data_IF_729478601331
#
_entry.id   IF_729478601331
#
_cell.length_a   1.000
_cell.length_b   1.000
_cell.length_c   1.000
_cell.angle_alpha   90.00
_cell.angle_beta   90.00
_cell.angle_gamma   90.00
#
_symmetry.space_group_name_H-M   'P 1'
#
loop_
_entity.id
_entity.type
_entity.pdbx_description
1 polymer ?
#
# COMPACT_ATOMS: atom_id res chain seq x y z
N UNK A 1 7.76 -5.41 17.17
CA UNK A 1 7.34 -5.53 15.71
C UNK A 1 8.60 -5.50 14.79
N UNK A 2 8.52 -6.06 13.91
CA UNK A 2 9.96 -6.30 13.25
C UNK A 2 9.66 -5.45 11.82
N UNK A 3 9.88 -4.40 11.34
CA UNK A 3 9.89 -3.98 10.03
C UNK A 3 10.73 -4.13 9.35
N UNK A 4 10.19 -4.24 7.72
CA UNK A 4 11.43 -4.60 7.23
C UNK A 4 12.24 -3.48 6.97
N UNK A 5 13.56 -3.76 7.14
CA UNK A 5 15.05 -2.85 6.97
C UNK A 5 15.18 -2.01 5.83
N UNK A 6 14.32 -2.27 4.46
CA UNK A 6 14.35 -1.22 3.17
C UNK A 6 12.73 -1.32 2.85
N UNK A 7 12.31 -0.07 2.73
CA UNK A 7 10.94 0.37 2.52
C UNK A 7 10.55 -0.15 1.13
N UNK A 8 9.45 -0.45 0.40
CA UNK A 8 8.95 -1.21 -0.42
C UNK A 8 8.07 -0.62 -1.03
N UNK A 9 7.89 -0.62 -2.55
CA UNK A 9 6.84 0.18 -3.61
C UNK A 9 5.78 -0.90 -3.36
N UNK A 10 4.48 -0.57 -3.23
CA UNK A 10 3.43 -2.24 -3.73
C UNK A 10 3.25 -1.60 -5.04
N UNK A 11 3.83 -2.15 -6.28
CA UNK A 11 3.40 -1.59 -7.46
C UNK A 11 2.64 -2.21 -8.32
N UNK A 12 1.52 -1.41 -8.86
CA UNK A 12 0.72 -2.29 -9.54
C UNK A 12 1.34 -3.11 -11.20
N UNK A 13 1.04 -4.47 -10.79
CA UNK A 13 1.67 -5.18 -11.61
C UNK A 13 1.54 -5.21 -13.16
N UNK A 14 0.30 -4.72 -13.43
CA UNK A 14 0.21 -4.30 -15.03
C UNK A 14 1.29 -2.84 -15.59
N UNK A 15 1.84 -1.84 -14.51
CA UNK A 15 2.68 -1.06 -14.81
C UNK A 15 3.55 -0.42 -13.22
N UNK A 16 5.12 -1.30 -13.38
CA UNK A 16 5.17 -1.17 -12.10
C UNK A 16 5.81 0.31 -12.05
N UNK A 17 5.57 1.24 -13.11
CA UNK A 17 6.14 2.44 -13.03
C UNK A 17 5.00 3.34 -11.75
N UNK A 18 4.13 2.33 -11.39
CA UNK A 18 2.81 2.96 -10.77
C UNK A 18 2.98 2.12 -9.23
N UNK A 19 2.64 2.42 -8.34
CA UNK A 19 1.89 2.05 -7.05
C UNK A 19 1.33 2.70 -6.15
N UNK A 20 0.81 1.80 -5.23
CA UNK A 20 0.02 2.42 -3.64
C UNK A 20 0.69 3.98 -3.65
N UNK A 21 0.23 4.90 -3.54
CA UNK A 21 0.68 5.99 -2.86
C UNK A 21 0.03 7.10 -1.75
N UNK A 22 -0.03 7.71 -0.95
CA UNK A 22 -0.74 8.12 -0.06
C UNK A 22 -0.87 9.99 -0.61
N UNK A 23 -2.00 9.94 -0.72
CA UNK A 23 -1.99 11.61 -0.71
C UNK A 23 -1.42 12.41 0.27
N UNK A 24 -1.09 12.50 1.43
CA UNK A 24 -0.42 13.49 2.39
C UNK A 24 -0.03 11.86 3.68
N UNK A 25 0.65 11.97 4.55
CA UNK A 25 1.37 11.95 5.42
C UNK A 25 0.26 12.17 7.16
N UNK A 26 -1.13 12.14 6.65
CA UNK A 26 -2.00 12.55 7.89
C UNK A 26 -3.02 11.34 8.05
N UNK A 27 -3.60 11.06 9.30
CA UNK A 27 -4.37 10.41 9.18
C UNK A 27 -5.44 10.73 8.53
N UNK A 28 -6.32 9.91 7.63
CA UNK A 28 -7.21 9.87 7.27
C UNK A 28 -6.93 9.73 5.40
N UNK A 29 -5.52 9.86 5.08
CA UNK A 29 -5.24 10.11 3.79
C UNK A 29 -5.72 9.03 2.86
N UNK A 30 -6.47 9.37 2.05
CA UNK A 30 -6.57 8.28 1.23
C UNK A 30 -5.29 7.67 0.14
N UNK A 31 -5.97 6.73 -0.37
CA UNK A 31 -4.38 5.96 -1.20
C UNK A 31 -5.19 6.24 -2.90
N UNK A 32 -3.84 6.41 -3.67
CA UNK A 32 -3.91 6.51 -5.06
C UNK A 32 -3.19 5.72 -5.97
N UNK A 33 -3.72 5.23 -6.95
CA UNK A 33 -2.43 4.81 -8.03
C UNK A 33 -1.40 5.78 -8.81
N UNK A 34 -0.57 6.38 -8.14
CA UNK A 34 0.64 7.55 -8.44
C UNK A 34 2.16 6.71 -9.13
N UNK A 35 2.55 7.57 -10.14
CA UNK A 35 4.33 7.29 -9.98
C UNK A 35 4.99 7.36 -8.38
N UNK A 36 5.82 6.31 -8.98
CA UNK A 36 6.55 5.72 -7.89
C UNK A 36 8.27 6.62 -7.57
N UNK A 37 8.07 7.22 -8.92
CA UNK A 37 9.39 8.20 -9.41
C UNK A 37 9.67 9.55 -8.25
N UNK A 38 10.72 8.99 -7.31
CA UNK A 38 10.53 10.86 -6.85
C UNK A 38 9.73 10.89 -5.49
N UNK A 39 8.87 9.99 -5.40
CA UNK A 39 7.51 10.12 -4.31
C UNK A 39 7.68 8.94 -3.45
N UNK A 40 8.11 9.78 -2.14
CA UNK A 40 8.50 9.31 -0.86
C UNK A 40 7.67 8.93 -0.49
N UNK A 41 5.38 8.76 -0.53
CA UNK A 41 4.55 9.11 0.03
C UNK A 41 4.06 7.47 -0.37
N UNK A 42 4.84 6.94 -1.18
CA UNK A 42 4.36 5.22 -2.12
C UNK A 42 5.64 4.76 -1.55
N UNK A 43 6.37 4.62 -0.50
CA UNK A 43 7.03 4.38 0.26
C UNK A 43 6.51 3.59 1.71
N UNK A 44 6.45 1.90 1.39
CA UNK A 44 5.63 1.79 2.78
C UNK A 44 7.18 0.73 3.66
N UNK A 45 7.18 0.52 5.00
CA UNK A 45 8.03 -0.67 5.65
C UNK A 45 6.82 -1.57 5.76
N UNK A 46 7.36 -2.83 5.63
CA UNK A 46 6.49 -4.07 5.90
C UNK A 46 6.54 -4.53 6.94
N UNK A 47 5.66 -4.85 8.13
CA UNK A 47 5.75 -6.07 8.91
C UNK A 47 5.31 -7.41 8.40
N UNK A 48 5.74 -8.22 7.42
CA UNK A 48 5.83 -9.47 7.24
C UNK A 48 4.61 -9.96 8.07
N UNK A 49 5.24 -10.28 9.39
CA UNK A 49 4.99 -11.11 9.97
C UNK A 49 3.08 -10.37 10.53
N UNK A 50 3.05 -9.60 11.01
CA UNK A 50 1.80 -8.85 11.01
C UNK A 50 0.94 -8.74 9.64
N UNK A 51 1.70 -8.78 8.71
CA UNK A 51 0.94 -7.91 7.77
C UNK A 51 1.10 -6.71 7.46
N UNK A 52 1.33 -5.61 7.94
CA UNK A 52 1.44 -4.34 7.93
C UNK A 52 2.38 -3.33 7.32
N UNK A 53 1.45 -2.33 6.45
CA UNK A 53 2.14 -1.61 5.54
C UNK A 53 1.99 -0.43 6.49
N UNK A 54 3.03 0.20 6.88
CA UNK A 54 3.30 1.26 7.61
C UNK A 54 4.34 2.54 6.73
N UNK A 55 3.79 3.59 6.30
CA UNK A 55 3.81 4.97 5.58
C UNK A 55 5.57 5.39 5.86
N UNK A 56 6.58 5.16 5.00
CA UNK A 56 8.12 5.11 5.46
C UNK A 56 8.24 6.85 6.25
N UNK A 57 7.93 7.52 5.47
CA UNK A 57 7.44 9.64 5.71
C UNK A 57 6.92 9.72 7.01
N UNK A 58 5.98 8.53 7.86
CA UNK A 58 5.39 9.17 8.91
C UNK A 58 5.96 8.39 9.84
N UNK A 59 7.44 8.01 9.37
CA UNK A 59 8.06 6.98 11.19
C UNK A 59 7.35 5.50 11.45
N UNK A 60 6.72 4.80 10.18
CA UNK A 60 5.96 3.84 10.79
C UNK A 60 4.93 4.19 11.68
N UNK A 61 4.38 5.59 11.98
CA UNK A 61 3.28 5.55 12.84
C UNK A 61 2.04 5.96 11.86
N UNK A 62 1.57 5.62 10.52
CA UNK A 62 0.51 6.01 10.35
C UNK A 62 0.65 4.43 8.92
N UNK A 63 -0.52 3.43 8.99
CA UNK A 63 -0.41 2.37 8.41
C UNK A 63 -1.71 2.41 7.39
N UNK A 64 -1.89 1.65 6.14
CA UNK A 64 -2.83 0.81 5.32
C UNK A 64 -4.06 0.83 6.79
N UNK A 65 -5.43 1.26 6.41
CA UNK A 65 -6.16 0.81 7.07
C UNK A 65 -7.48 0.66 5.94
N UNK A 66 -8.34 -0.18 6.43
CA UNK A 66 -9.51 -0.12 5.98
C UNK A 66 -11.15 0.80 6.73
N UNK A 67 -10.86 1.47 6.04
CA UNK A 67 -12.01 2.64 5.94
C UNK A 67 -13.48 2.51 6.85
N UNK A 68 -13.91 1.51 6.05
CA UNK A 68 -15.25 0.51 6.24
C UNK A 68 -15.20 -0.77 5.65
N UNK A 69 -15.92 -1.41 6.65
CA UNK A 69 -15.35 -3.29 5.89
C UNK A 69 -16.43 -3.92 4.96
N UNK A 70 -16.28 -2.73 4.10
CA UNK A 70 -17.47 -2.65 2.58
C UNK A 70 -16.63 -3.06 1.43
N UNK A 71 -17.47 -3.43 0.34
CA UNK A 71 -16.39 -3.83 -1.24
C UNK A 71 -16.93 -2.03 -1.64
N UNK A 72 -15.90 -1.49 -2.20
CA UNK A 72 -15.96 -0.13 -2.86
C UNK A 72 -15.63 0.64 -2.32
N UNK A 73 -15.35 0.78 -0.95
CA UNK A 73 -14.42 1.54 0.03
C UNK A 73 -13.56 2.21 0.20
N UNK A 74 -12.81 3.19 0.66
CA UNK A 74 -11.53 3.67 0.00
C UNK A 74 -10.30 3.30 1.36
N UNK A 75 -9.28 2.77 1.22
CA UNK A 75 -8.09 2.54 1.60
C UNK A 75 -7.66 3.93 2.61
N UNK A 76 -7.37 4.25 3.50
CA UNK A 76 -6.92 5.27 4.20
C UNK A 76 -5.61 5.00 4.83
N UNK A 77 -4.60 5.64 5.80
CA UNK A 77 -4.13 5.91 6.73
C UNK A 77 -4.84 6.10 7.72
N UNK A 78 -4.59 5.46 9.17
CA UNK A 78 -4.23 5.38 10.55
C UNK A 78 -3.62 5.18 11.18
N UNK A 79 -3.41 5.77 12.56
CA UNK A 79 -2.50 5.40 13.41
C UNK A 79 -2.66 3.75 13.45
N UNK A 80 -1.24 3.26 14.10
CA UNK A 80 -1.39 2.12 14.23
C UNK A 80 -1.84 1.45 15.39
N UNK A 81 -2.64 0.61 15.07
CA UNK A 81 -3.07 -0.27 15.89
C UNK A 81 -2.56 -1.98 16.24
N UNK A 82 -2.43 -2.52 16.86
CA UNK A 82 -2.14 -3.43 16.94
C UNK A 82 -3.20 -4.72 17.01
N UNK A 83 -3.91 -4.27 17.51
CA UNK A 83 -5.76 -4.94 17.83
C UNK A 83 -6.31 -4.84 16.35
N UNK A 84 -5.86 -4.85 15.67
CA UNK A 84 -7.06 -3.77 14.60
C UNK A 84 -6.81 -4.62 13.33
N UNK A 85 -7.77 -5.72 12.85
CA UNK A 85 -7.55 -6.79 12.04
C UNK A 85 -7.80 -6.25 10.80
N UNK A 86 -8.05 -4.51 10.62
CA UNK A 86 -8.67 -3.71 9.64
C UNK A 86 -7.02 -3.17 9.07
N UNK A 87 -5.92 -2.98 9.53
CA UNK A 87 -4.92 -3.21 9.02
C UNK A 87 -3.54 -4.03 9.14
N UNK A 88 -4.26 -5.26 9.05
CA UNK A 88 -3.61 -6.55 8.92
C UNK A 88 -4.15 -7.26 7.70
N UNK A 89 -3.29 -7.23 6.58
CA UNK A 89 -3.18 -7.69 5.22
C UNK A 89 -2.28 -9.12 5.04
N UNK A 90 -2.68 -10.22 4.32
CA UNK A 90 -2.24 -11.38 4.24
C UNK A 90 -2.10 -11.36 2.65
N UNK A 91 -0.60 -11.31 2.95
CA UNK A 91 -0.05 -11.38 1.55
C UNK A 91 0.75 -13.02 0.73
N UNK A 92 1.15 -13.90 1.83
CA UNK A 92 1.07 -15.44 0.99
C UNK A 92 0.16 -16.41 0.73
N UNK A 93 -1.19 -16.28 1.35
CA UNK A 93 -2.55 -17.26 1.08
C UNK A 93 -3.04 -16.95 -0.72
N UNK A 94 -2.45 -15.73 -1.08
CA UNK A 94 -2.72 -15.63 -2.75
C UNK A 94 -1.57 -14.67 -3.08
N UNK A 95 -0.84 -15.05 -3.32
CA UNK A 95 0.42 -14.76 -3.77
C UNK A 95 0.62 -13.91 -5.09
N UNK A 96 0.55 -12.30 -4.88
CA UNK A 96 0.38 -11.27 -6.08
C UNK A 96 -0.60 -10.77 -5.75
N UNK A 97 -1.47 -11.02 -4.87
CA UNK A 97 -3.10 -10.31 -3.80
C UNK A 97 -2.56 -9.91 -2.69
N UNK A 98 -3.26 -8.76 -2.06
CA UNK A 98 -2.88 -8.28 -0.68
C UNK A 98 -4.24 -8.46 -0.53
N UNK A 99 -4.54 -9.22 0.58
CA UNK A 99 -6.35 -9.64 0.89
C UNK A 99 -6.45 -9.27 2.53
N UNK A 100 -6.90 -8.36 2.70
CA UNK A 100 -7.76 -8.23 4.30
C UNK A 100 -7.65 -9.63 5.32
N UNK A 101 -7.16 -9.25 6.31
CA UNK A 101 -6.89 -10.39 7.51
C UNK A 101 -8.31 -10.34 8.00
N UNK A 102 -9.11 -9.16 8.16
CA UNK A 102 -9.89 -9.16 8.62
C UNK A 102 -11.62 -9.44 8.12
N UNK A 103 -11.07 -9.83 6.55
CA UNK A 103 -12.09 -10.37 5.41
C UNK A 103 -11.57 -11.22 4.68
N UNK A 104 -10.99 -12.08 4.45
CA UNK A 104 -10.28 -12.58 3.33
C UNK A 104 -11.01 -12.72 1.94
N UNK A 105 -11.95 -12.23 1.53
CA UNK A 105 -12.70 -12.36 0.54
C UNK A 105 -12.72 -10.73 -0.11
N UNK A 106 -12.12 -9.56 0.80
CA UNK A 106 -12.29 -8.27 -0.01
C UNK A 106 -10.52 -8.06 -0.33
N UNK A 107 -10.07 -7.81 -0.85
CA UNK A 107 -8.24 -7.28 -1.25
C UNK A 107 -8.27 -5.93 -1.50
N UNK A 108 -7.33 -5.30 -1.63
CA UNK A 108 -6.67 -3.96 -2.15
C UNK A 108 -6.47 -3.90 -3.89
N UNK A 109 -7.43 -3.06 -4.06
CA UNK A 109 -8.22 -2.91 -5.79
C UNK A 109 -7.33 -1.79 -6.45
N UNK A 110 -7.59 -1.67 -7.45
CA UNK A 110 -6.65 -0.62 -8.46
C UNK A 110 -8.47 -0.28 -8.90
N UNK A 111 -9.18 0.92 -8.79
CA UNK A 111 -10.34 1.06 -9.09
C UNK A 111 -10.69 0.97 -10.19
N UNK A 112 -12.16 0.55 -11.04
CA UNK A 112 -12.10 0.17 -12.64
C UNK A 112 -10.99 0.33 -13.46
N UNK A 113 -9.74 -0.18 -12.70
CA UNK A 113 -8.48 -0.47 -13.29
C UNK A 113 -7.98 1.26 -13.95
N UNK A 114 -8.02 1.67 -12.97
CA UNK A 114 -7.71 3.13 -13.75
C UNK A 114 -6.23 3.58 -13.56
N UNK A 115 -6.01 5.03 -14.19
CA UNK A 115 -4.10 4.98 -14.46
C UNK A 115 -4.35 5.63 -13.42
N UNK A 116 -3.38 6.36 -13.79
CA UNK A 116 -2.59 7.26 -12.72
C UNK A 116 -3.52 7.98 -11.80
N UNK A 117 -3.81 8.02 -10.88
CA UNK A 117 -4.75 9.13 -10.15
C UNK A 117 -6.11 7.78 -9.57
N UNK A 118 -6.28 7.36 -10.18
CA UNK A 118 -7.37 6.11 -9.53
C UNK A 118 -6.83 6.07 -7.88
N UNK A 119 -8.24 5.48 -7.34
CA UNK A 119 -8.43 5.29 -5.90
C UNK A 119 -7.54 4.23 -6.09
N UNK A 120 -7.31 3.62 -4.65
CA UNK A 120 -7.14 2.71 -3.98
C UNK A 120 -7.98 2.29 -3.05
N UNK A 121 -9.03 1.16 -3.07
CA UNK A 121 -9.90 1.03 -2.30
C UNK A 121 -10.13 -0.71 -2.12
N UNK A 122 -10.90 -0.96 -1.24
CA UNK A 122 -11.02 -2.64 -0.51
C UNK A 122 -12.48 -3.02 -1.58
N UNK A 123 -12.02 -4.08 -2.36
CA UNK A 123 -13.15 -4.48 -3.31
C UNK A 123 -12.88 -6.25 -3.14
N UNK A 124 -14.25 -6.80 -3.63
CA UNK A 124 -14.26 -8.03 -3.73
C UNK A 124 -13.44 -8.65 -4.40
N UNK A 125 -13.05 -9.91 -3.68
CA UNK A 125 -11.86 -10.73 -4.38
C UNK A 125 -12.50 -11.30 -6.10
N UNK A 126 -11.85 -10.56 -7.11
CA UNK A 126 -12.15 -11.36 -8.62
C UNK A 126 -11.08 -11.77 -9.28
N UNK A 127 -9.56 -11.86 -9.03
CA UNK A 127 -8.93 -12.21 -9.64
C UNK A 127 -8.51 -11.36 -10.59
N UNK A 128 -9.50 -10.61 -11.13
CA UNK A 128 -8.76 -9.26 -11.80
C UNK A 128 -7.23 -8.18 -11.97
N UNK A 129 -6.93 -8.26 -13.34
CA UNK A 129 -5.54 -7.02 -13.02
C UNK A 129 -5.44 -6.03 -11.95
N UNK A 130 -6.70 -5.64 -11.70
CA UNK A 130 -6.65 -4.49 -10.88
C UNK A 130 -5.97 -4.67 -9.01
N UNK A 131 -6.15 -5.97 -8.85
CA UNK A 131 -5.77 -6.82 -7.69
C UNK A 131 -4.51 -7.29 -7.90
N UNK A 132 -3.83 -7.12 -8.54
CA UNK A 132 -2.28 -7.64 -9.03
C UNK A 132 -1.41 -6.92 -8.07
N UNK A 133 -0.21 -7.02 -7.35
CA UNK A 133 0.38 -6.19 -6.44
C UNK A 133 1.41 -7.04 -6.93
N UNK A 134 2.61 -6.03 -6.95
CA UNK A 134 4.44 -6.13 -6.98
C UNK A 134 4.75 -5.51 -5.57
N UNK A 135 5.77 -6.31 -5.02
CA UNK A 135 6.65 -5.63 -3.77
C UNK A 135 7.88 -5.46 -4.61
N UNK A 136 8.11 -3.98 -4.53
CA UNK A 136 9.75 -3.59 -5.00
C UNK A 136 10.41 -2.81 -4.29
N UNK A 137 11.48 -3.71 -3.05
CA UNK A 137 12.24 -2.65 -2.25
C UNK A 137 12.56 -1.67 -3.02
N UNK A 138 13.15 -0.63 -2.28
CA UNK A 138 13.67 1.02 -2.25
C UNK A 138 15.07 0.27 -2.55
N UNK A 139 15.91 0.39 -4.19
CA UNK A 139 17.64 0.30 -4.10
C UNK A 139 17.88 1.30 -4.11
N UNK A 140 19.43 1.31 -3.50
CA UNK A 140 20.31 2.24 -3.28
C UNK A 140 20.26 3.24 -4.20
N UNK A 141 20.00 2.85 -5.81
CA UNK A 141 19.97 3.67 -7.11
C UNK A 141 18.90 4.61 -7.04
N UNK A 142 17.60 4.34 -6.73
CA UNK A 142 16.50 5.54 -6.55
C UNK A 142 16.66 6.01 -5.35
N UNK A 143 17.12 5.28 -4.12
CA UNK A 143 17.39 6.40 -2.94
C UNK A 143 18.70 7.52 -3.32
N UNK A 144 19.54 7.08 -3.82
CA UNK A 144 19.71 8.33 -4.70
C UNK A 144 19.94 9.44 -5.24
N UNK A 145 18.82 9.37 -6.27
CA UNK A 145 17.81 10.09 -6.62
C UNK A 145 17.02 10.73 -6.05
N UNK A 146 16.27 10.53 -5.29
CA UNK A 146 15.83 10.62 -4.36
C UNK A 146 15.81 11.80 -3.27
N UNK A 147 17.45 11.69 -2.95
CA UNK A 147 17.97 12.77 -2.52
C UNK A 147 18.49 13.70 -3.32
N UNK A 148 18.92 13.50 -4.16
CA UNK A 148 19.76 14.82 -5.58
C UNK A 148 17.88 15.58 -5.80
N UNK A 149 16.82 14.77 -5.44
CA UNK A 149 15.73 16.01 -6.22
C UNK A 149 14.86 17.27 -4.70
N UNK A 150 15.67 16.58 -3.67
CA UNK A 150 15.29 17.16 -2.75
C UNK A 150 16.25 18.25 -1.88
N UNK A 151 17.28 18.70 -2.27
CA UNK A 151 18.57 19.34 -2.09
C UNK A 151 18.50 20.35 -2.93
#
# INVERSE_FOLDING_TARGET
MSFSSVPYFLTYSQNTALGITAKDSMSGSQLYLQPIQGNFLSLFNIDFANGVFALATSGNQLVIDISDLSSGKPLVLRPYNPSSLSQQWDLFSRPGYISSRQNNNLVIDNQSRGGVGSLIWLYEFNASPAQQWALKPLTSAQRSELVLETA
#
